data_IF_522224740725
#
_entry.id   IF_522224740725
#
_cell.length_a   1.000
_cell.length_b   1.000
_cell.length_c   1.000
_cell.angle_alpha   90.00
_cell.angle_beta   90.00
_cell.angle_gamma   90.00
#
_symmetry.space_group_name_H-M   'P 1'
#
loop_
_entity.id
_entity.type
_entity.pdbx_description
1 polymer ?
#
# COMPACT_ATOMS: atom_id res chain seq x y z
N UNK A 1 -41.74 -54.53 17.04
CA UNK A 1 -41.69 -53.68 16.04
C UNK A 1 -41.64 -51.81 16.35
N UNK A 2 -42.95 -52.02 17.35
CA UNK A 2 -43.14 -50.05 18.11
C UNK A 2 -41.56 -49.87 18.84
N UNK A 3 -41.12 -50.60 19.71
CA UNK A 3 -40.04 -50.55 20.64
C UNK A 3 -38.86 -50.11 19.69
N UNK A 4 -38.57 -50.82 18.84
CA UNK A 4 -37.41 -50.73 17.82
C UNK A 4 -37.82 -49.43 17.02
N UNK A 5 -39.01 -48.90 16.41
CA UNK A 5 -39.38 -47.48 15.40
C UNK A 5 -38.81 -46.57 16.67
N UNK A 6 -39.51 -46.64 17.47
CA UNK A 6 -39.18 -45.11 18.93
C UNK A 6 -37.80 -45.14 19.46
N UNK A 7 -37.04 -46.13 19.10
CA UNK A 7 -35.52 -46.35 19.68
C UNK A 7 -35.04 -45.53 17.83
N UNK A 8 -35.10 -45.93 17.13
CA UNK A 8 -34.75 -45.47 16.04
C UNK A 8 -35.06 -44.25 15.56
N UNK A 9 -36.14 -43.44 15.87
CA UNK A 9 -36.42 -42.34 15.93
C UNK A 9 -36.29 -40.79 16.74
N UNK A 10 -35.73 -41.77 18.08
CA UNK A 10 -35.14 -40.98 19.06
C UNK A 10 -33.82 -40.90 18.56
N UNK A 11 -33.07 -41.58 18.14
CA UNK A 11 -31.72 -41.49 17.72
C UNK A 11 -31.57 -40.61 16.51
N UNK A 12 -32.28 -40.78 15.42
CA UNK A 12 -32.21 -39.88 14.40
C UNK A 12 -32.82 -38.31 14.89
N UNK A 13 -33.26 -38.40 15.99
CA UNK A 13 -34.20 -37.25 16.62
C UNK A 13 -32.28 -36.39 17.54
N UNK A 14 -31.55 -36.72 17.52
CA UNK A 14 -30.87 -36.60 18.37
C UNK A 14 -29.55 -36.40 17.76
N UNK A 15 -29.63 -37.04 16.14
CA UNK A 15 -28.47 -36.71 15.81
C UNK A 15 -28.83 -35.60 14.62
N UNK A 16 -30.44 -35.42 14.34
CA UNK A 16 -30.53 -34.01 13.74
C UNK A 16 -30.13 -32.71 14.62
N UNK A 17 -30.61 -32.57 16.22
CA UNK A 17 -30.05 -32.03 17.24
C UNK A 17 -28.73 -31.75 16.72
N UNK A 18 -27.60 -32.69 17.20
CA UNK A 18 -26.23 -32.18 16.49
C UNK A 18 -25.58 -32.06 15.43
N UNK A 19 -26.30 -32.24 14.34
CA UNK A 19 -26.18 -31.61 13.02
C UNK A 19 -26.32 -30.42 12.81
N UNK A 20 -27.72 -29.77 13.46
CA UNK A 20 -27.78 -28.88 13.47
C UNK A 20 -27.31 -28.19 14.72
N UNK A 21 -26.40 -28.04 15.60
CA UNK A 21 -25.81 -27.20 16.36
C UNK A 21 -23.88 -27.55 15.55
N UNK A 22 -23.73 -28.75 15.05
CA UNK A 22 -22.80 -28.03 14.31
C UNK A 22 -22.82 -27.34 13.19
N UNK A 23 -23.92 -27.20 12.72
CA UNK A 23 -23.82 -26.50 11.33
C UNK A 23 -23.45 -25.25 12.02
N UNK A 24 -24.21 -24.95 12.86
CA UNK A 24 -24.70 -23.24 13.71
C UNK A 24 -23.33 -23.10 13.93
N UNK A 25 -22.54 -23.99 14.24
CA UNK A 25 -21.37 -23.56 14.88
C UNK A 25 -20.59 -23.35 13.70
N UNK A 26 -20.23 -24.09 12.76
CA UNK A 26 -19.46 -23.87 11.54
C UNK A 26 -20.12 -22.32 11.04
N UNK A 27 -21.44 -22.23 10.93
CA UNK A 27 -21.89 -20.82 10.31
C UNK A 27 -21.41 -19.62 11.44
N UNK A 28 -21.22 -20.14 12.30
CA UNK A 28 -20.44 -18.53 13.30
C UNK A 28 -19.12 -18.99 13.77
N UNK A 29 -18.52 -20.33 13.48
CA UNK A 29 -16.94 -21.09 13.72
C UNK A 29 -16.33 -20.53 12.60
N UNK A 30 -16.67 -20.66 11.17
CA UNK A 30 -16.35 -20.60 9.90
C UNK A 30 -15.03 -19.15 9.14
N UNK A 31 -16.26 -18.02 9.84
CA UNK A 31 -15.44 -17.07 9.35
C UNK A 31 -14.27 -16.41 10.72
N UNK A 32 -14.61 -17.38 11.70
CA UNK A 32 -13.39 -16.89 12.80
C UNK A 32 -12.43 -18.01 12.39
N UNK A 33 -12.73 -19.12 12.07
CA UNK A 33 -12.08 -20.38 11.58
C UNK A 33 -11.16 -20.09 10.40
N UNK A 34 -11.70 -19.63 9.37
CA UNK A 34 -11.41 -18.22 8.53
C UNK A 34 -10.16 -17.94 8.97
N UNK A 35 -10.59 -16.78 9.89
CA UNK A 35 -9.22 -15.70 10.25
C UNK A 35 -8.24 -16.51 11.34
N UNK A 36 -8.43 -17.54 11.77
CA UNK A 36 -7.76 -18.59 12.65
C UNK A 36 -7.05 -19.39 12.32
N UNK A 37 -7.28 -20.13 11.38
CA UNK A 37 -7.27 -21.84 10.35
C UNK A 37 -7.34 -21.79 9.90
N UNK A 38 -7.00 -20.59 8.55
CA UNK A 38 -6.75 -20.69 7.14
C UNK A 38 -4.93 -20.57 7.22
N UNK A 39 -4.57 -21.47 6.89
CA UNK A 39 -2.75 -21.48 7.31
C UNK A 39 -2.23 -21.45 6.62
N UNK A 40 -2.65 -20.35 5.51
CA UNK A 40 -2.67 -19.93 4.48
C UNK A 40 -2.06 -18.41 4.84
N UNK A 41 -2.96 -17.88 5.67
CA UNK A 41 -3.00 -16.21 5.98
C UNK A 41 -1.82 -15.88 7.21
N UNK A 42 -2.17 -17.05 8.37
CA UNK A 42 -1.08 -16.94 9.30
C UNK A 42 0.03 -17.16 9.29
N UNK A 43 0.73 -18.68 8.10
CA UNK A 43 1.67 -19.05 7.64
C UNK A 43 2.32 -17.79 6.68
N UNK A 44 1.43 -17.37 5.60
CA UNK A 44 2.07 -16.54 4.63
C UNK A 44 2.66 -15.36 5.43
N UNK A 45 2.14 -14.98 6.54
CA UNK A 45 2.73 -13.61 7.60
C UNK A 45 4.10 -13.93 7.75
N UNK A 46 4.13 -15.03 8.25
CA UNK A 46 5.63 -16.31 8.86
C UNK A 46 6.36 -16.01 7.67
N UNK A 47 6.16 -16.75 6.54
CA UNK A 47 6.85 -17.02 5.41
C UNK A 47 7.64 -15.61 4.41
N UNK A 48 6.52 -14.33 4.43
CA UNK A 48 6.76 -13.10 4.16
C UNK A 48 7.80 -12.51 5.43
N UNK A 49 7.95 -12.49 6.15
CA UNK A 49 8.12 -12.12 7.75
C UNK A 49 10.03 -13.23 7.41
N UNK A 50 9.74 -14.18 7.33
CA UNK A 50 11.05 -15.01 7.35
C UNK A 50 11.67 -14.68 5.81
N UNK A 51 11.25 -14.49 4.83
CA UNK A 51 12.37 -13.65 3.54
C UNK A 51 12.77 -12.65 3.81
N UNK A 52 12.02 -11.90 4.93
CA UNK A 52 12.94 -10.44 5.17
C UNK A 52 13.58 -10.77 5.45
N UNK A 53 13.84 -11.06 7.03
CA UNK A 53 14.76 -11.67 7.49
C UNK A 53 15.83 -12.52 7.14
N UNK A 54 15.74 -13.24 5.90
CA UNK A 54 16.94 -13.88 5.15
C UNK A 54 17.68 -13.19 4.19
N UNK A 55 16.51 -11.96 4.11
CA UNK A 55 17.03 -11.24 2.75
C UNK A 55 18.93 -10.85 3.23
N UNK A 56 19.45 -10.28 2.03
CA UNK A 56 20.36 -9.53 2.36
C UNK A 56 20.36 -8.12 3.05
N UNK A 57 21.26 -8.02 4.26
CA UNK A 57 20.78 -5.88 4.31
C UNK A 57 20.91 -5.20 3.20
N UNK A 58 20.36 -4.00 3.69
CA UNK A 58 20.51 -2.48 3.03
C UNK A 58 21.78 -2.12 3.20
N UNK A 59 22.73 -2.21 2.68
CA UNK A 59 23.97 -1.38 2.94
C UNK A 59 24.87 -0.32 1.93
N UNK A 60 25.61 0.51 1.86
CA UNK A 60 26.17 1.29 1.42
C UNK A 60 26.77 1.04 0.51
N UNK A 61 26.52 1.50 -0.66
CA UNK A 61 27.58 1.30 -2.12
C UNK A 61 27.80 2.64 -3.21
N UNK A 62 28.40 2.46 -4.57
CA UNK A 62 29.00 3.58 -5.04
C UNK A 62 27.93 4.32 -6.47
N UNK A 63 26.93 3.85 -5.65
CA UNK A 63 25.78 3.76 -6.63
C UNK A 63 24.87 5.37 -6.38
N UNK A 64 25.07 6.28 -7.63
CA UNK A 64 25.13 7.71 -7.27
C UNK A 64 23.57 8.31 -8.51
N UNK A 65 22.88 8.65 -7.32
CA UNK A 65 21.64 8.83 -7.67
C UNK A 65 20.77 9.91 -7.03
N UNK A 66 20.34 10.90 -7.33
CA UNK A 66 19.27 11.50 -6.82
C UNK A 66 17.84 11.06 -7.03
N UNK A 67 17.15 11.91 -5.72
CA UNK A 67 15.73 12.27 -5.73
C UNK A 67 15.32 13.46 -6.10
N UNK A 68 14.46 13.93 -6.37
CA UNK A 68 14.48 15.59 -7.05
C UNK A 68 13.00 15.25 -7.33
N UNK A 69 11.94 16.28 -6.64
CA UNK A 69 10.15 16.99 -6.45
C UNK A 69 10.59 17.87 -7.52
N UNK A 70 10.26 18.12 -8.69
CA UNK A 70 9.32 19.47 -9.62
C UNK A 70 8.35 19.55 -9.16
N UNK A 71 8.21 21.16 -8.43
CA UNK A 71 7.26 22.04 -8.19
C UNK A 71 6.32 22.98 -9.52
N UNK A 72 5.72 22.78 -9.68
CA UNK A 72 4.82 23.73 -10.59
C UNK A 72 3.97 24.37 -10.27
N UNK A 73 4.34 25.90 -9.77
CA UNK A 73 3.25 26.63 -9.28
C UNK A 73 1.87 26.76 -9.82
N UNK A 74 1.81 26.77 -10.69
CA UNK A 74 0.50 26.80 -11.93
C UNK A 74 -0.58 25.82 -12.30
N UNK A 75 0.19 24.90 -12.37
CA UNK A 75 -0.19 23.59 -12.12
C UNK A 75 -0.64 22.98 -10.61
N UNK A 76 -0.21 23.23 -9.66
CA UNK A 76 -0.35 23.50 -8.04
C UNK A 76 -1.79 24.06 -7.92
N UNK A 77 -2.19 25.34 -8.66
CA UNK A 77 -3.00 26.18 -8.43
C UNK A 77 -4.39 26.12 -8.97
N UNK A 78 -4.27 25.16 -10.49
CA UNK A 78 -4.89 24.20 -11.03
C UNK A 78 -5.54 23.56 -10.44
N UNK A 79 -5.08 22.54 -10.02
CA UNK A 79 -4.99 21.01 -9.09
C UNK A 79 -5.70 21.62 -7.84
N UNK A 80 -5.43 22.64 -7.20
CA UNK A 80 -5.78 23.53 -5.68
C UNK A 80 -7.48 23.64 -5.73
N UNK A 81 -7.67 24.48 -6.95
CA UNK A 81 -9.15 25.70 -6.99
C UNK A 81 -10.25 23.99 -7.79
N UNK A 82 -9.79 23.06 -8.50
CA UNK A 82 -10.38 22.06 -8.96
C UNK A 82 -10.59 21.27 -8.09
N UNK A 83 -10.18 20.59 -7.09
CA UNK A 83 -10.45 19.57 -5.95
C UNK A 83 -10.64 20.50 -4.33
N UNK A 84 -10.37 22.28 -4.67
CA UNK A 84 -11.13 22.56 -3.66
C UNK A 84 -10.08 22.02 -2.18
N UNK A 85 -8.94 21.83 -2.86
CA UNK A 85 -8.02 20.54 -1.43
C UNK A 85 -7.71 22.02 -0.01
N UNK A 86 -7.99 23.47 -0.11
CA UNK A 86 -8.06 23.94 1.15
C UNK A 86 -9.13 23.64 2.32
N UNK A 87 -9.97 22.85 1.70
CA UNK A 87 -11.48 22.56 2.28
C UNK A 87 -11.14 21.06 3.26
N UNK A 88 -10.01 20.05 2.89
CA UNK A 88 -9.74 19.24 3.32
C UNK A 88 -9.27 18.80 4.67
N UNK A 89 -8.72 20.28 4.91
CA UNK A 89 -7.49 20.19 6.02
C UNK A 89 -7.52 21.72 6.54
N UNK A 90 -7.53 21.75 7.98
CA UNK A 90 -7.07 23.20 8.49
C UNK A 90 -5.78 23.76 8.03
N UNK A 91 -6.02 25.36 7.64
CA UNK A 91 -4.83 26.25 6.74
C UNK A 91 -4.03 25.95 7.81
N UNK A 92 -3.68 26.07 9.38
CA UNK A 92 -2.38 25.76 10.33
C UNK A 92 -2.21 23.92 9.60
N UNK A 93 -2.76 23.10 9.37
CA UNK A 93 -2.43 21.96 9.69
C UNK A 93 -0.91 21.47 9.23
N UNK A 94 -0.35 20.81 9.90
CA UNK A 94 1.19 20.28 9.65
C UNK A 94 1.02 19.21 8.11
N UNK A 95 2.52 18.94 7.73
CA UNK A 95 2.76 18.53 7.05
C UNK A 95 2.11 16.73 6.87
N UNK A 96 2.04 16.46 7.95
CA UNK A 96 1.39 15.02 8.28
C UNK A 96 -0.20 14.97 8.09
N UNK A 97 -1.09 15.65 8.75
CA UNK A 97 -2.19 16.06 9.13
C UNK A 97 -2.87 16.34 7.49
N UNK A 98 -1.99 17.45 6.50
CA UNK A 98 -2.20 17.39 5.35
C UNK A 98 -2.39 16.24 4.39
N UNK A 99 -1.44 15.41 4.63
CA UNK A 99 -0.77 13.90 3.58
C UNK A 99 -2.15 12.96 3.83
N UNK A 100 -2.46 12.67 5.20
CA UNK A 100 -2.97 11.77 5.73
C UNK A 100 -4.85 11.91 5.12
N UNK A 101 -5.13 13.62 5.42
CA UNK A 101 -6.74 14.16 4.84
C UNK A 101 -6.66 14.10 3.21
N UNK A 102 -5.66 14.04 2.72
CA UNK A 102 -5.69 14.02 1.41
C UNK A 102 -5.78 11.95 1.12
N UNK A 103 -4.96 11.09 1.51
CA UNK A 103 -4.35 9.93 1.32
C UNK A 103 -6.59 9.37 1.36
N UNK A 104 -6.90 10.06 2.60
CA UNK A 104 -8.27 9.93 2.91
C UNK A 104 -9.51 10.25 2.12
N UNK A 105 -9.02 11.50 1.42
CA UNK A 105 -10.14 11.84 0.37
C UNK A 105 -10.07 11.21 -0.38
N UNK A 106 -9.07 10.73 -1.40
CA UNK A 106 -9.06 9.87 -2.41
C UNK A 106 -9.40 8.33 -2.16
N UNK A 107 -9.15 7.79 -1.07
CA UNK A 107 -9.83 6.29 -0.49
C UNK A 107 -11.02 6.55 -0.54
N UNK A 108 -12.02 7.27 -0.12
CA UNK A 108 -13.55 7.54 0.36
C UNK A 108 -13.63 7.81 -1.45
N UNK A 109 -13.72 8.30 -2.22
CA UNK A 109 -14.06 8.72 -3.32
C UNK A 109 -13.65 7.89 -4.48
N UNK A 110 -12.83 7.16 -4.34
CA UNK A 110 -11.91 6.25 -5.94
C UNK A 110 -11.69 4.67 -4.87
N UNK A 111 -13.05 3.68 -5.34
CA UNK A 111 -12.36 2.43 -4.88
C UNK A 111 -11.78 1.24 -5.67
N UNK A 112 -11.03 0.58 -4.85
CA UNK A 112 -10.07 -0.11 -5.88
C UNK A 112 -10.53 -1.21 -6.96
N UNK A 113 -10.14 -1.21 -7.70
CA UNK A 113 -10.68 -1.95 -8.91
C UNK A 113 -9.35 -2.07 -10.03
N UNK A 114 -9.15 -3.23 -10.88
CA UNK A 114 -8.15 -3.25 -11.99
C UNK A 114 -9.07 -2.55 -13.29
N UNK A 115 -8.59 -1.02 -13.53
CA UNK A 115 -9.25 -0.90 -14.72
C UNK A 115 -9.41 -1.48 -15.81
N UNK A 116 -10.32 -1.78 -16.88
CA UNK A 116 -10.15 -2.84 -18.19
C UNK A 116 -9.89 -1.09 -19.03
N UNK A 117 -10.08 -0.12 -19.09
CA UNK A 117 -9.73 0.80 -20.04
C UNK A 117 -8.58 1.82 -19.37
N UNK A 118 -7.72 2.11 -20.29
CA UNK A 118 -6.42 3.12 -19.56
C UNK A 118 -6.72 4.12 -19.58
N UNK A 119 -6.59 4.73 -18.57
CA UNK A 119 -6.88 6.76 -18.31
C UNK A 119 -6.59 7.24 -19.90
N UNK A 120 -7.56 8.40 -20.65
CA UNK A 120 -6.22 8.88 -21.75
C UNK A 120 -5.31 9.80 -21.07
N UNK A 121 -5.45 10.59 -19.65
CA UNK A 121 -4.42 11.15 -19.20
C UNK A 121 -4.33 10.50 -17.88
N UNK A 122 -2.99 10.33 -17.36
CA UNK A 122 -2.20 10.04 -16.13
C UNK A 122 -2.13 10.95 -15.11
N UNK A 123 -3.27 12.27 -15.17
CA UNK A 123 -2.83 13.20 -13.98
C UNK A 123 -4.34 13.09 -12.72
N UNK A 124 -3.92 14.09 -11.95
CA UNK A 124 -4.74 14.64 -11.15
C UNK A 124 -6.03 14.36 -11.73
N UNK A 125 -6.33 15.58 -12.51
CA UNK A 125 -7.30 16.31 -13.13
C UNK A 125 -7.91 14.73 -14.15
N UNK A 126 -7.18 14.11 -14.45
CA UNK A 126 -7.95 13.52 -15.92
C UNK A 126 -7.92 11.91 -15.18
N UNK A 127 -7.26 11.51 -14.09
CA UNK A 127 -8.05 10.77 -13.12
C UNK A 127 -9.41 11.13 -12.58
N UNK A 128 -9.51 12.05 -12.04
CA UNK A 128 -10.64 12.16 -11.37
C UNK A 128 -11.91 12.16 -12.43
N UNK A 129 -11.92 12.98 -13.73
CA UNK A 129 -12.77 12.41 -14.85
C UNK A 129 -12.79 11.53 -15.22
N UNK A 130 -11.83 10.28 -15.64
CA UNK A 130 -11.94 9.09 -15.39
C UNK A 130 -12.81 8.48 -14.87
N UNK A 131 -12.47 8.81 -12.99
CA UNK A 131 -13.71 8.24 -12.42
C UNK A 131 -15.38 8.66 -12.74
N UNK A 132 -15.67 9.59 -13.01
CA UNK A 132 -16.98 9.90 -13.61
C UNK A 132 -17.10 9.58 -14.58
N UNK A 133 -16.66 9.43 -15.69
CA UNK A 133 -16.75 9.13 -17.19
C UNK A 133 -16.73 7.93 -17.72
N UNK A 134 -15.61 7.67 -17.12
CA UNK A 134 -15.73 6.23 -18.05
C UNK A 134 -15.30 4.88 -16.82
N UNK A 135 -14.99 4.74 -15.67
CA UNK A 135 -14.87 3.75 -14.63
C UNK A 135 -14.97 4.02 -13.06
N UNK A 136 -15.90 4.06 -11.73
CA UNK A 136 -15.84 4.42 -10.64
C UNK A 136 -14.16 4.38 -10.18
N UNK A 137 -13.40 3.19 -10.68
CA UNK A 137 -12.35 2.72 -9.81
C UNK A 137 -11.02 2.16 -10.49
N UNK A 138 -10.07 2.17 -9.96
CA UNK A 138 -8.89 2.05 -10.50
C UNK A 138 -7.77 1.22 -9.32
N UNK A 139 -6.48 0.98 -9.98
CA UNK A 139 -5.44 -0.14 -9.42
C UNK A 139 -4.75 1.18 -7.95
N UNK A 140 -3.93 0.30 -7.52
CA UNK A 140 -3.09 1.35 -6.57
C UNK A 140 -2.41 2.24 -6.94
N UNK A 141 -1.40 1.59 -8.17
CA UNK A 141 -0.85 2.76 -8.91
C UNK A 141 -1.24 4.30 -9.47
N UNK A 142 -2.66 4.15 -9.93
CA UNK A 142 -3.45 5.28 -10.25
C UNK A 142 -4.17 6.48 -9.15
N UNK A 143 -3.91 5.36 -7.76
CA UNK A 143 -4.24 5.90 -6.82
C UNK A 143 -3.48 6.61 -6.16
N UNK A 144 -2.46 6.33 -5.93
CA UNK A 144 -0.76 6.80 -5.74
C UNK A 144 -0.57 8.25 -6.67
N UNK A 145 -0.61 7.95 -8.10
CA UNK A 145 -0.22 9.19 -8.80
C UNK A 145 -1.15 10.38 -9.08
N UNK A 146 -2.64 9.93 -8.15
CA UNK A 146 -3.87 10.86 -7.96
C UNK A 146 -3.19 11.40 -6.60
N UNK A 147 -3.07 10.53 -5.52
CA UNK A 147 -2.78 11.00 -4.64
C UNK A 147 -1.28 12.06 -4.07
N UNK A 148 -0.42 11.70 -5.39
CA UNK A 148 1.14 12.63 -5.25
C UNK A 148 0.51 13.73 -5.80
N UNK A 149 0.04 14.01 -6.78
CA UNK A 149 -0.33 15.19 -7.38
C UNK A 149 -1.15 16.44 -6.71
N UNK A 150 -1.94 15.66 -5.99
CA UNK A 150 -3.04 16.29 -4.40
C UNK A 150 -1.91 17.22 -3.91
N UNK A 151 -1.18 16.34 -3.44
CA UNK A 151 0.11 16.23 -2.38
C UNK A 151 1.20 17.42 -2.47
N UNK A 152 1.68 17.02 -4.09
CA UNK A 152 2.43 18.55 -4.82
C UNK A 152 1.82 19.52 -4.63
N UNK A 153 0.52 19.57 -4.70
CA UNK A 153 -0.35 20.48 -5.16
C UNK A 153 -0.73 21.74 -4.28
N UNK A 154 -0.76 20.86 -2.70
CA UNK A 154 -1.10 21.14 -1.58
C UNK A 154 0.78 21.63 -0.53
N UNK A 155 1.41 21.84 -1.50
CA UNK A 155 3.12 21.89 -1.08
C UNK A 155 3.40 20.79 -0.28
N UNK A 156 3.29 20.01 -0.21
CA UNK A 156 4.06 18.58 0.35
C UNK A 156 4.89 18.29 -0.70
N UNK A 157 6.36 17.80 -0.49
CA UNK A 157 7.40 16.87 -1.07
C UNK A 157 6.52 15.47 -0.71
N UNK A 158 6.16 15.13 -1.86
CA UNK A 158 5.57 13.38 -2.06
C UNK A 158 6.37 12.50 -2.95
N UNK A 159 6.45 11.46 -2.45
CA UNK A 159 6.53 10.61 -3.47
C UNK A 159 5.26 9.20 -3.74
N UNK A 160 5.73 8.17 -4.92
CA UNK A 160 4.98 7.30 -4.84
C UNK A 160 5.62 6.19 -4.91
N UNK A 161 6.05 5.08 -4.07
CA UNK A 161 6.78 3.85 -4.18
C UNK A 161 6.09 2.64 -5.00
N UNK A 162 6.46 2.22 -5.61
CA UNK A 162 6.41 0.74 -6.07
C UNK A 162 6.90 -0.21 -5.07
N UNK A 163 6.41 -0.96 -3.97
CA UNK A 163 6.54 -1.98 -3.24
C UNK A 163 6.48 -3.21 -3.94
N UNK A 164 7.61 -4.00 -4.12
CA UNK A 164 7.64 -5.53 -4.65
C UNK A 164 7.68 -6.75 -3.45
N UNK A 165 7.70 -7.61 -4.17
CA UNK A 165 7.87 -9.25 -3.53
C UNK A 165 9.24 -9.85 -3.55
N UNK A 166 9.53 -10.44 -3.23
CA UNK A 166 10.68 -11.31 -3.44
C UNK A 166 10.79 -12.19 -4.59
N UNK A 167 9.57 -12.61 -4.90
CA UNK A 167 9.21 -13.09 -5.81
C UNK A 167 8.53 -12.24 -7.31
N UNK A 168 9.14 -11.97 -8.53
CA UNK A 168 9.05 -11.28 -9.35
C UNK A 168 8.02 -12.18 -9.85
N UNK A 169 7.70 -13.24 -10.18
CA UNK A 169 6.76 -13.86 -10.75
C UNK A 169 5.28 -13.31 -10.45
N UNK A 170 5.28 -13.13 -9.22
CA UNK A 170 3.69 -12.61 -8.92
C UNK A 170 3.91 -11.03 -8.65
N UNK A 171 2.77 -11.27 -9.65
CA UNK A 171 2.61 -9.87 -10.58
C UNK A 171 1.45 -8.68 -9.65
N UNK A 172 1.20 -9.19 -8.39
CA UNK A 172 0.75 -8.81 -7.13
C UNK A 172 1.60 -7.85 -6.46
N UNK A 173 2.03 -6.43 -7.11
CA UNK A 173 3.15 -5.46 -6.65
C UNK A 173 1.89 -4.32 -5.81
N UNK A 174 2.25 -3.46 -4.14
CA UNK A 174 1.60 -2.65 -4.54
C UNK A 174 2.13 -1.09 -5.05
N UNK A 175 1.50 -0.19 -4.69
CA UNK A 175 2.37 0.85 -5.18
C UNK A 175 1.45 2.08 -4.07
N UNK A 176 2.35 3.09 -3.11
CA UNK A 176 1.99 3.63 -1.91
C UNK A 176 2.25 4.81 -2.33
N UNK A 177 2.41 6.00 -1.84
CA UNK A 177 2.76 7.54 -1.31
C UNK A 177 3.68 7.36 0.13
N UNK A 178 4.85 8.37 -0.27
CA UNK A 178 5.28 8.90 0.73
C UNK A 178 5.26 10.20 1.12
N UNK A 179 5.60 11.17 2.06
CA UNK A 179 5.53 12.12 2.04
C UNK A 179 6.58 12.09 3.17
N UNK A 180 7.61 13.73 2.68
CA UNK A 180 8.32 13.94 3.80
C UNK A 180 8.33 14.97 4.70
N UNK A 181 8.48 14.29 5.71
CA UNK A 181 7.90 15.23 7.33
C UNK A 181 9.49 16.38 7.74
N UNK A 182 9.43 16.99 7.11
CA UNK A 182 10.55 18.56 7.61
C UNK A 182 10.24 18.95 8.82
N UNK A 183 9.78 18.08 9.52
CA UNK A 183 10.05 18.36 11.10
C UNK A 183 10.32 17.40 12.22
N UNK A 184 10.11 16.31 11.36
CA UNK A 184 10.76 14.76 11.30
C UNK A 184 11.92 14.50 10.86
N UNK A 185 12.32 15.20 9.90
CA UNK A 185 13.59 14.77 9.39
C UNK A 185 13.51 13.49 8.51
N UNK A 186 12.01 12.87 8.02
CA UNK A 186 12.14 11.60 7.35
C UNK A 186 10.70 11.46 6.79
N UNK A 187 10.32 10.38 5.93
CA UNK A 187 9.29 10.24 4.94
C UNK A 187 8.43 9.05 5.78
N UNK A 188 6.77 9.15 5.76
CA UNK A 188 6.07 8.28 6.03
C UNK A 188 5.00 7.97 5.22
N UNK A 189 4.60 7.11 5.33
CA UNK A 189 4.14 6.13 4.38
C UNK A 189 2.15 6.15 4.49
N UNK A 190 1.69 6.85 3.22
CA UNK A 190 0.48 6.94 3.47
C UNK A 190 -0.46 6.19 2.41
N UNK A 191 -1.10 5.34 2.21
CA UNK A 191 -2.32 4.21 1.58
C UNK A 191 -3.31 4.66 1.23
N UNK A 192 -3.70 5.06 -0.07
CA UNK A 192 -5.19 5.54 -0.81
C UNK A 192 -5.79 4.91 -1.00
N UNK A 193 -5.38 3.75 -1.61
CA UNK A 193 -5.60 3.09 -2.25
C UNK A 193 -6.32 1.95 -0.98
N UNK A 194 -5.97 1.05 -0.44
CA UNK A 194 -6.33 0.65 1.20
C UNK A 194 -6.58 1.47 1.82
N UNK A 195 -8.24 2.12 1.67
CA UNK A 195 -8.63 2.75 2.80
C UNK A 195 -8.00 3.90 3.11
N UNK A 196 -7.12 4.51 2.85
CA UNK A 196 -5.75 6.21 3.50
C UNK A 196 -5.09 5.43 4.87
N UNK A 197 -4.79 4.10 4.51
CA UNK A 197 -4.26 3.38 5.87
C UNK A 197 -2.45 4.31 6.10
N UNK A 198 -2.44 4.10 6.98
CA UNK A 198 -1.14 4.37 7.43
C UNK A 198 -0.74 3.59 8.57
N UNK A 199 1.23 3.33 8.84
CA UNK A 199 1.63 2.71 10.42
C UNK A 199 1.96 3.63 10.98
N UNK A 200 1.94 3.56 11.78
CA UNK A 200 2.40 4.26 13.46
C UNK A 200 3.23 3.19 14.30
N UNK A 201 4.82 3.63 14.89
CA UNK A 201 5.29 2.80 15.81
C UNK A 201 3.85 3.08 17.57
N UNK A 202 4.37 1.95 18.35
CA UNK A 202 3.53 2.36 19.73
C UNK A 202 3.17 3.90 20.01
N UNK A 203 4.28 4.67 19.84
CA UNK A 203 4.52 6.00 20.14
C UNK A 203 3.59 6.91 19.04
N UNK A 204 2.87 6.32 18.14
CA UNK A 204 2.25 6.76 17.33
C UNK A 204 2.91 8.09 16.40
N UNK A 205 4.03 7.68 16.13
CA UNK A 205 4.98 7.93 15.08
C UNK A 205 4.58 7.73 13.51
N UNK A 206 4.36 7.97 12.70
CA UNK A 206 4.02 7.53 11.30
C UNK A 206 5.26 6.81 10.85
N UNK A 207 5.19 5.76 10.46
CA UNK A 207 6.42 5.21 9.59
C UNK A 207 6.42 5.30 7.93
N UNK A 208 7.87 5.47 7.44
CA UNK A 208 8.18 5.13 6.20
C UNK A 208 7.99 3.84 5.62
N UNK A 209 8.09 3.52 4.39
CA UNK A 209 8.49 1.78 4.02
C UNK A 209 9.79 1.28 4.42
N UNK A 210 10.50 1.96 4.58
CA UNK A 210 12.02 1.70 5.13
C UNK A 210 11.95 1.15 6.73
N UNK A 211 11.16 1.88 7.40
CA UNK A 211 10.60 1.96 8.67
C UNK A 211 9.91 0.36 9.18
N UNK A 212 8.75 0.28 8.65
CA UNK A 212 7.66 -0.37 8.31
C UNK A 212 8.57 -1.58 7.95
N UNK A 213 9.73 -2.22 6.98
CA UNK A 213 10.47 -3.48 6.85
C UNK A 213 10.78 -3.95 7.64
N UNK A 214 11.82 -2.69 8.84
CA UNK A 214 12.87 -2.81 9.99
C UNK A 214 11.88 -3.77 11.20
N UNK A 215 10.95 -3.05 11.02
CA UNK A 215 9.40 -3.74 11.90
C UNK A 215 8.93 -4.79 11.88
N UNK A 216 8.96 -5.22 10.69
CA UNK A 216 9.00 -7.14 10.28
C UNK A 216 9.89 -7.54 10.52
N UNK A 217 11.11 -7.41 10.17
CA UNK A 217 12.52 -7.94 10.43
C UNK A 217 12.56 -8.25 12.07
N UNK A 218 12.64 -7.10 13.12
CA UNK A 218 12.78 -6.81 14.59
C UNK A 218 11.68 -7.66 14.77
N UNK A 219 10.53 -7.75 14.63
CA UNK A 219 9.38 -7.80 15.18
C UNK A 219 8.77 -6.84 15.97
N UNK A 220 9.32 -5.50 16.67
CA UNK A 220 8.50 -4.87 16.68
C UNK A 220 7.59 -4.36 15.99
N UNK A 221 6.50 -3.78 16.90
CA UNK A 221 4.82 -3.23 17.01
C UNK A 221 4.48 -2.62 16.17
N UNK A 222 3.54 -2.50 15.14
CA UNK A 222 3.03 -1.25 14.74
C UNK A 222 1.31 -1.12 14.65
N UNK A 223 1.30 -0.23 14.65
CA UNK A 223 0.29 0.45 14.64
C UNK A 223 -0.95 0.76 13.65
N UNK A 224 -1.70 0.22 13.21
CA UNK A 224 -2.52 0.33 11.76
C UNK A 224 -3.57 1.10 11.67
N UNK A 225 -3.79 2.73 11.01
CA UNK A 225 -4.68 3.76 10.84
C UNK A 225 -5.02 3.78 9.75
N UNK A 226 -6.31 4.40 9.31
CA UNK A 226 -7.22 4.04 10.58
C UNK A 226 -7.40 2.81 10.44
N UNK A 227 -7.98 1.79 11.83
CA UNK A 227 -8.10 0.58 12.17
C UNK A 227 -9.59 0.24 11.15
N UNK A 228 -9.43 -1.10 10.90
CA UNK A 228 -10.69 -1.60 10.10
C UNK A 228 -11.89 -1.75 11.14
N UNK A 229 -13.08 -1.27 10.47
CA UNK A 229 -14.10 -0.59 11.54
C UNK A 229 -14.18 -2.88 11.60
N UNK A 230 -14.35 -3.42 10.61
CA UNK A 230 -15.39 -4.52 11.16
C UNK A 230 -14.06 -6.49 11.29
N UNK A 231 -13.15 -5.80 12.55
CA UNK A 231 -12.07 -7.13 12.72
C UNK A 231 -11.40 -6.98 12.24
N UNK A 232 -10.12 -8.03 12.76
CA UNK A 232 -8.95 -8.34 12.81
C UNK A 232 -8.19 -9.13 11.41
N UNK A 233 -9.14 -9.98 10.69
CA UNK A 233 -8.87 -10.37 9.60
C UNK A 233 -8.27 -9.35 8.38
N UNK A 234 -9.08 -8.27 7.56
CA UNK A 234 -8.43 -7.51 7.03
C UNK A 234 -7.36 -6.97 7.62
N UNK A 235 -7.48 -6.57 8.76
CA UNK A 235 -6.21 -5.89 9.21
C UNK A 235 -5.16 -6.60 9.35
N UNK A 236 -5.34 -8.03 9.38
CA UNK A 236 -4.46 -9.37 9.21
C UNK A 236 -3.61 -9.41 7.63
N UNK A 237 -4.45 -9.09 7.08
CA UNK A 237 -4.85 -9.62 5.80
C UNK A 237 -3.52 -8.42 4.73
N UNK A 238 -3.59 -7.27 5.57
CA UNK A 238 -3.18 -5.87 4.90
C UNK A 238 -1.77 -5.81 5.60
N UNK A 239 -1.38 -6.25 7.04
CA UNK A 239 -0.08 -6.67 7.50
C UNK A 239 0.77 -7.60 6.83
N UNK A 240 0.05 -8.78 5.98
CA UNK A 240 0.96 -9.95 5.52
C UNK A 240 1.02 -9.48 4.37
N UNK A 241 0.22 -8.72 3.56
CA UNK A 241 0.34 -7.89 2.10
C UNK A 241 1.40 -7.08 2.44
N UNK A 242 1.36 -6.26 3.15
CA UNK A 242 2.46 -5.16 3.11
C UNK A 242 3.97 -5.64 3.15
N UNK A 243 4.09 -7.06 4.26
CA UNK A 243 4.70 -7.86 4.77
C UNK A 243 5.72 -8.22 3.69
N UNK A 244 4.90 -8.70 2.40
CA UNK A 244 5.22 -9.40 1.05
C UNK A 244 5.99 -8.28 -0.01
N UNK A 245 5.09 -6.96 0.16
CA UNK A 245 5.72 -6.04 -0.71
C UNK A 245 6.55 -5.08 -0.55
N UNK A 246 7.19 -5.37 0.45
CA UNK A 246 7.76 -4.93 1.50
C UNK A 246 9.54 -5.56 1.33
N UNK A 247 9.92 -6.19 0.18
CA UNK A 247 11.10 -6.94 -0.30
C UNK A 247 11.89 -6.08 -0.89
N UNK A 248 12.31 -5.40 -1.84
CA UNK A 248 12.32 -4.38 -2.93
C UNK A 248 11.59 -3.10 -2.90
N UNK A 249 12.08 -1.94 -3.43
CA UNK A 249 11.35 -0.79 -3.52
C UNK A 249 11.68 -0.26 -4.77
N UNK A 250 10.83 0.56 -5.77
CA UNK A 250 10.94 0.86 -7.15
C UNK A 250 10.45 2.39 -7.21
N UNK A 251 11.28 3.72 -7.16
CA UNK A 251 11.08 5.16 -7.79
C UNK A 251 11.24 5.84 -8.14
N UNK A 252 10.42 6.96 -8.88
CA UNK A 252 11.43 7.58 -9.82
C UNK A 252 12.41 8.77 -9.09
N UNK A 253 13.41 8.61 -9.89
CA UNK A 253 14.36 9.73 -9.64
C UNK A 253 14.13 10.99 -9.87
N UNK A 254 13.58 11.55 -10.50
CA UNK A 254 12.83 12.88 -10.87
C UNK A 254 11.02 12.93 -10.62
N UNK A 255 10.32 13.33 -10.01
CA UNK A 255 9.20 13.39 -9.60
C UNK A 255 8.28 14.54 -10.18
N UNK A 256 7.54 14.57 -10.96
CA UNK A 256 6.74 16.15 -11.31
C UNK A 256 5.30 15.62 -12.08
N UNK A 257 4.34 16.64 -11.95
CA UNK A 257 3.33 16.32 -12.51
C UNK A 257 3.33 15.53 -13.78
N UNK A 258 2.08 15.21 -14.14
CA UNK A 258 2.24 14.30 -15.47
C UNK A 258 3.18 13.47 -15.92
N UNK A 259 3.81 12.72 -14.53
CA UNK A 259 4.49 12.44 -14.80
C UNK A 259 4.35 10.78 -15.58
N UNK A 260 3.23 10.63 -15.68
CA UNK A 260 2.74 9.24 -16.21
C UNK A 260 2.61 9.70 -17.78
N UNK A 261 2.36 10.68 -18.14
CA UNK A 261 1.69 10.99 -19.46
C UNK A 261 2.85 11.37 -20.57
N UNK A 262 4.14 10.85 -20.47
CA UNK A 262 4.70 10.59 -21.27
C UNK A 262 5.06 9.42 -22.07
N UNK A 263 5.29 9.61 -23.22
CA UNK A 263 5.04 8.28 -24.25
C UNK A 263 5.92 7.34 -23.79
N UNK A 264 5.65 6.42 -23.48
CA UNK A 264 6.05 5.31 -22.53
C UNK A 264 7.74 4.65 -22.55
N UNK A 265 8.15 4.82 -24.05
CA UNK A 265 8.86 3.79 -24.77
C UNK A 265 10.48 3.65 -24.66
N UNK A 266 10.16 5.03 -24.72
CA UNK A 266 11.72 5.70 -24.62
C UNK A 266 12.60 6.39 -23.11
N UNK A 267 11.74 7.33 -22.72
CA UNK A 267 12.80 8.49 -21.52
C UNK A 267 12.06 7.33 -20.23
N UNK A 268 11.24 6.59 -20.27
CA UNK A 268 10.88 6.65 -18.83
C UNK A 268 11.97 5.05 -18.37
N UNK A 269 12.27 4.32 -19.38
CA UNK A 269 12.99 2.71 -18.69
C UNK A 269 14.21 3.27 -17.63
N UNK A 270 14.86 4.85 -18.21
CA UNK A 270 16.20 4.81 -17.28
C UNK A 270 16.21 5.66 -16.53
N UNK A 271 15.14 6.22 -15.69
CA UNK A 271 14.63 7.09 -14.34
C UNK A 271 14.52 6.33 -13.26
N UNK A 272 13.80 4.82 -12.74
CA UNK A 272 13.71 4.14 -11.74
C UNK A 272 14.85 4.46 -11.54
N UNK A 273 14.83 4.64 -9.71
CA UNK A 273 15.62 4.04 -8.81
C UNK A 273 15.23 2.85 -8.29
N UNK A 274 16.23 1.80 -8.09
CA UNK A 274 15.24 0.48 -7.53
C UNK A 274 16.24 0.24 -6.22
N UNK A 275 16.01 0.09 -5.17
CA UNK A 275 16.48 -0.30 -3.37
C UNK A 275 16.36 -1.67 -3.57
N UNK A 276 17.07 -2.51 -3.41
CA UNK A 276 17.26 -4.00 -3.58
C UNK A 276 18.19 -4.51 -2.25
N UNK A 277 18.19 -5.46 -1.44
CA UNK A 277 18.89 -6.37 -0.40
C UNK A 277 19.74 -6.55 -1.36
N UNK A 278 21.16 -6.34 -0.61
CA UNK A 278 21.86 -6.95 -1.09
C UNK A 278 22.80 -8.54 -1.47
N UNK A 279 22.88 -8.55 -2.38
CA UNK A 279 22.65 -10.06 -3.18
C UNK A 279 21.63 -10.31 -3.74
N UNK A 280 20.48 -9.49 -3.90
CA UNK A 280 19.44 -10.08 -4.94
C UNK A 280 19.53 -9.35 -5.93
N UNK A 281 19.41 -9.87 -6.84
CA UNK A 281 19.15 -9.42 -8.11
C UNK A 281 18.08 -9.67 -9.19
N UNK A 282 17.31 -8.63 -9.11
CA UNK A 282 15.73 -8.64 -9.69
C UNK A 282 15.94 -8.90 -11.32
N UNK A 283 15.39 -9.56 -11.78
CA UNK A 283 15.76 -10.02 -13.77
C UNK A 283 14.68 -9.30 -14.69
N UNK A 284 13.89 -8.70 -13.94
CA UNK A 284 12.32 -7.95 -13.91
C UNK A 284 13.17 -6.30 -14.42
N UNK A 285 14.04 -5.77 -13.61
CA UNK A 285 14.49 -4.53 -13.88
C UNK A 285 15.26 -4.65 -15.60
N UNK A 286 14.43 -3.96 -16.23
CA UNK A 286 15.14 -3.24 -17.48
C UNK A 286 16.51 -2.75 -17.08
N UNK A 287 17.49 -2.69 -18.59
CA UNK A 287 18.71 -1.72 -18.38
C UNK A 287 18.63 -0.63 -18.40
N UNK A 288 19.77 0.14 -18.17
CA UNK A 288 19.15 1.99 -17.51
C UNK A 288 19.15 2.05 -16.30
N UNK A 289 18.17 1.52 -15.96
CA UNK A 289 17.65 1.31 -14.54
C UNK A 289 18.67 2.03 -13.40
N UNK A 290 18.86 2.60 -12.33
CA UNK A 290 19.51 2.25 -10.97
C UNK A 290 19.15 1.85 -9.98
N UNK A 291 20.15 0.22 -9.73
CA UNK A 291 19.96 -0.39 -8.52
C UNK A 291 20.51 -0.21 -7.92
N UNK A 292 20.59 -0.05 -6.65
CA UNK A 292 21.31 0.33 -5.28
C UNK A 292 20.92 -0.71 -3.86
N UNK A 293 21.93 -0.50 -3.05
CA UNK A 293 21.18 -1.65 -1.68
C UNK A 293 21.20 -0.36 -0.17
N UNK A 294 21.66 0.87 -0.98
CA UNK A 294 21.85 2.02 -0.01
C UNK A 294 20.26 2.72 0.56
N UNK A 295 19.94 2.19 1.65
CA UNK A 295 18.87 3.07 1.75
C UNK A 295 18.44 3.97 2.54
N UNK A 296 20.27 4.57 3.26
CA UNK A 296 20.07 6.05 3.60
C UNK A 296 20.31 6.94 2.67
N UNK A 297 20.84 6.71 1.38
CA UNK A 297 20.34 7.68 0.33
C UNK A 297 18.94 7.50 -0.18
N UNK A 298 18.55 6.32 -0.32
CA UNK A 298 17.43 6.29 -0.92
C UNK A 298 16.25 6.77 -0.51
N UNK A 299 16.50 6.90 1.04
CA UNK A 299 15.16 7.91 2.30
C UNK A 299 15.84 9.11 2.81
N UNK A 300 16.70 9.38 1.79
CA UNK A 300 17.50 10.88 1.91
C UNK A 300 16.09 12.06 2.01
N UNK A 301 16.69 13.13 2.47
CA UNK A 301 15.23 14.32 2.00
C UNK A 301 15.54 14.27 1.46
N UNK A 302 14.28 15.11 -0.38
CA UNK A 302 14.43 15.13 -1.15
C UNK A 302 14.86 16.48 -1.64
N UNK A 303 15.91 16.14 -2.72
CA UNK A 303 16.31 17.84 -3.58
C UNK A 303 15.18 18.65 -4.40
#
# INVERSE_FOLDING_TARGET
>A
MKKVFIVCRNIFAVLGVIATILFVVCLFAIPYFDVYINPTRLGMMDEYVDSLRTSGPYAKDTTTFSMRIIQDTVQAQKIKDYFQLDTLYATDADTWTKAVAIGKFVARNVPHDNQKIWPESVDAIGLWEYTKNVAPAFNCRLHSILTFELMLAAGLDARYVTCMPENEDDNDCHVVNEVWLPERGKWAMVDSDMGGHYFTDLNGVPLSLWEMREHYISGEKMMLYPGFENGSTKKNEHYAYMAKNTYWFSCWGELSYFQENYNHEEVIRDSYINLVPSGYEPYRIGGGNTITTDAERFWASPQ
#
